data_IF_008049011217
#
_entry.id   IF_008049011217
#
_cell.length_a   1.000
_cell.length_b   1.000
_cell.length_c   1.000
_cell.angle_alpha   90.00
_cell.angle_beta   90.00
_cell.angle_gamma   90.00
#
_symmetry.space_group_name_H-M   'P 1'
#
loop_
_entity.id
_entity.type
_entity.pdbx_description
1 polymer ?
#
# COMPACT_ATOMS: atom_id res chain seq x y z
N UNK A 1 -5.97 6.41 -12.80
CA UNK A 1 -4.85 7.58 -12.04
C UNK A 1 -3.87 6.40 -12.99
N UNK A 2 -3.55 5.12 -13.38
CA UNK A 2 -2.44 4.47 -14.22
C UNK A 2 -2.26 5.04 -15.45
N UNK A 3 -1.49 5.31 -16.08
CA UNK A 3 -1.69 5.35 -17.68
C UNK A 3 -1.80 4.38 -18.28
N UNK A 4 -2.62 5.54 -19.52
CA UNK A 4 -3.60 4.37 -20.48
C UNK A 4 -2.51 3.37 -20.78
N UNK A 5 -1.74 3.86 -21.15
CA UNK A 5 -0.23 2.68 -21.93
C UNK A 5 0.90 2.31 -21.46
N UNK A 6 1.76 1.97 -21.40
CA UNK A 6 3.16 1.71 -20.75
C UNK A 6 3.81 0.60 -19.92
N UNK A 7 4.52 0.81 -19.46
CA UNK A 7 5.17 -0.49 -18.13
C UNK A 7 4.86 0.04 -16.98
N UNK A 8 4.05 -1.17 -16.05
CA UNK A 8 3.57 -0.93 -14.59
C UNK A 8 4.44 -1.69 -13.85
N UNK A 9 4.91 -1.62 -12.67
CA UNK A 9 5.64 -2.34 -11.92
C UNK A 9 4.74 -2.68 -10.66
N UNK A 10 4.26 -3.84 -9.81
CA UNK A 10 3.40 -4.00 -9.11
C UNK A 10 4.68 -4.46 -7.74
N UNK A 11 4.59 -3.78 -6.75
CA UNK A 11 5.60 -3.70 -5.63
C UNK A 11 4.90 -4.73 -4.58
N UNK A 12 5.15 -5.72 -4.24
CA UNK A 12 4.85 -6.61 -3.29
C UNK A 12 3.44 -7.17 -3.62
N UNK A 13 3.17 -7.40 -4.91
CA UNK A 13 2.31 -8.13 -5.32
C UNK A 13 1.64 -9.26 -4.71
N UNK A 14 2.06 -9.86 -3.99
CA UNK A 14 1.41 -10.73 -3.23
C UNK A 14 0.94 -11.99 -4.29
N UNK A 15 -0.42 -12.24 -4.56
CA UNK A 15 -1.29 -13.24 -5.72
C UNK A 15 -1.57 -11.96 -6.65
N UNK A 16 -1.28 -11.40 -6.89
CA UNK A 16 -1.38 -10.41 -8.24
C UNK A 16 -2.63 -9.80 -8.57
N UNK A 17 -3.10 -9.36 -7.38
CA UNK A 17 -4.85 -8.91 -7.56
C UNK A 17 -4.64 -7.68 -8.51
N UNK A 18 -4.15 -6.87 -8.36
CA UNK A 18 -3.64 -5.25 -8.76
C UNK A 18 -3.06 -5.79 -10.18
N UNK A 19 -2.06 -6.46 -10.12
CA UNK A 19 -1.02 -6.49 -11.73
C UNK A 19 -1.99 -7.27 -12.20
N UNK A 20 -3.40 -7.80 -12.26
CA UNK A 20 -3.99 -8.81 -13.05
C UNK A 20 -5.21 -7.54 -14.00
N UNK A 21 -5.60 -6.89 -12.68
CA UNK A 21 -6.69 -5.85 -13.46
C UNK A 21 -5.45 -4.83 -14.39
N UNK A 22 -5.00 -4.07 -14.18
CA UNK A 22 -3.31 -3.67 -14.60
C UNK A 22 -3.35 -4.66 -16.40
N UNK A 23 -3.25 -5.56 -16.20
CA UNK A 23 -3.09 -6.05 -17.11
C UNK A 23 -4.32 -6.07 -18.29
N UNK A 24 -5.11 -6.54 -17.56
CA UNK A 24 -6.51 -6.37 -18.36
C UNK A 24 -7.05 -5.27 -18.60
N UNK A 25 -6.45 -3.99 -18.36
CA UNK A 25 -6.02 -2.78 -18.97
C UNK A 25 -5.61 -2.30 -20.10
N UNK A 26 -4.90 -3.09 -20.67
CA UNK A 26 -3.76 -3.69 -21.39
C UNK A 26 -2.32 -3.15 -21.05
N UNK A 27 -1.44 -3.03 -19.98
CA UNK A 27 -0.68 -2.80 -19.36
C UNK A 27 0.70 -3.62 -19.69
N UNK A 28 1.66 -3.33 -19.82
CA UNK A 28 2.69 -4.31 -19.21
C UNK A 28 3.25 -4.13 -17.77
N UNK A 29 2.68 -5.00 -17.49
CA UNK A 29 2.53 -5.44 -16.11
C UNK A 29 4.19 -6.28 -15.44
N UNK A 30 5.07 -5.97 -14.66
CA UNK A 30 5.82 -7.06 -14.06
C UNK A 30 5.49 -6.85 -12.58
N UNK A 31 5.52 -7.90 -11.89
CA UNK A 31 4.80 -8.04 -10.31
C UNK A 31 6.16 -8.74 -9.70
N UNK A 32 6.39 -7.73 -8.69
CA UNK A 32 7.51 -8.66 -7.52
C UNK A 32 6.74 -8.55 -5.92
N UNK A 33 7.38 -9.28 -5.59
CA UNK A 33 7.04 -10.25 -4.00
C UNK A 33 8.09 -10.77 -3.33
N UNK A 34 8.54 -10.73 -2.52
CA UNK A 34 9.78 -11.16 -1.49
C UNK A 34 9.27 -12.61 -1.62
N UNK A 35 8.01 -13.48 -1.32
CA UNK A 35 7.50 -14.74 -1.05
C UNK A 35 7.48 -15.36 -2.70
N UNK A 36 8.08 -16.09 -1.88
CA UNK A 36 7.83 -17.27 -3.05
C UNK A 36 6.35 -17.70 -4.01
N UNK A 37 6.09 -18.45 -2.45
CA UNK A 37 4.73 -18.82 -2.68
C UNK A 37 3.63 -17.95 -3.07
N UNK A 38 3.80 -16.93 -3.17
CA UNK A 38 2.86 -15.38 -3.43
C UNK A 38 3.38 -15.69 -5.36
N UNK A 39 4.64 -15.54 -5.37
CA UNK A 39 4.46 -15.47 -6.82
C UNK A 39 4.24 -16.71 -7.77
N UNK A 40 4.77 -18.27 -7.26
CA UNK A 40 4.03 -18.88 -7.76
C UNK A 40 3.10 -19.01 -7.62
N UNK A 41 1.90 -18.53 -6.84
CA UNK A 41 0.48 -18.73 -7.25
C UNK A 41 -0.20 -17.87 -8.32
N UNK A 42 0.67 -16.30 -8.08
CA UNK A 42 0.46 -15.53 -8.77
C UNK A 42 0.79 -16.03 -10.30
N UNK A 43 1.64 -16.61 -10.84
CA UNK A 43 2.07 -17.25 -12.12
C UNK A 43 0.94 -17.63 -12.46
N UNK A 44 0.43 -18.84 -11.66
CA UNK A 44 -1.04 -19.97 -11.52
C UNK A 44 -1.88 -19.00 -12.24
N UNK A 45 -2.44 -18.16 -11.56
CA UNK A 45 -3.50 -17.04 -11.80
C UNK A 45 -3.76 -16.12 -12.76
N UNK A 46 -2.34 -15.27 -13.13
CA UNK A 46 -2.20 -14.31 -14.15
C UNK A 46 -1.88 -14.73 -15.64
N UNK A 47 -2.69 -14.12 -16.59
CA UNK A 47 -2.18 -14.10 -17.86
C UNK A 47 -1.14 -13.27 -18.50
N UNK A 48 -0.68 -12.05 -18.66
CA UNK A 48 -0.17 -11.25 -19.44
C UNK A 48 0.62 -10.48 -18.82
N UNK A 49 1.11 -11.39 -17.09
CA UNK A 49 1.84 -10.63 -15.89
C UNK A 49 3.27 -11.20 -16.46
N UNK A 50 4.77 -10.21 -15.80
CA UNK A 50 5.58 -11.15 -15.85
C UNK A 50 6.15 -11.15 -14.60
N UNK A 51 6.78 -12.00 -13.61
CA UNK A 51 6.59 -12.45 -12.18
C UNK A 51 8.36 -12.28 -11.97
N UNK A 52 8.41 -11.48 -10.49
CA UNK A 52 10.25 -12.13 -10.16
C UNK A 52 9.50 -12.05 -8.70
N UNK A 53 10.43 -12.87 -7.87
CA UNK A 53 10.98 -13.00 -6.91
C UNK A 53 11.68 -11.71 -6.23
N UNK A 54 11.66 -11.11 -5.62
CA UNK A 54 12.31 -9.73 -5.09
C UNK A 54 12.08 -8.97 -3.87
N UNK A 55 12.93 -7.88 -3.27
CA UNK A 55 12.20 -7.08 -2.49
C UNK A 55 12.16 -5.79 -2.75
N UNK A 56 11.44 -4.85 -2.29
CA UNK A 56 10.98 -3.53 -2.84
C UNK A 56 12.32 -2.67 -2.52
N UNK A 57 13.11 -3.22 -1.10
CA UNK A 57 14.26 -2.50 -0.91
C UNK A 57 15.51 -2.73 -1.56
N UNK A 58 15.03 -3.49 -2.84
CA UNK A 58 16.56 -3.74 -3.48
C UNK A 58 16.07 -3.74 -4.58
N UNK A 59 15.59 -3.46 -5.95
CA UNK A 59 14.93 -3.75 -7.07
C UNK A 59 15.68 -3.81 -7.83
N UNK A 60 15.72 -5.33 -8.53
CA UNK A 60 16.41 -5.99 -9.57
C UNK A 60 16.01 -5.25 -11.17
N UNK A 61 15.76 -3.76 -11.33
CA UNK A 61 15.49 -3.24 -12.37
C UNK A 61 16.72 -2.07 -12.50
N UNK A 62 17.13 -1.68 -13.66
CA UNK A 62 17.88 -0.52 -14.29
C UNK A 62 16.73 0.85 -14.06
N UNK A 63 17.57 1.80 -13.89
CA UNK A 63 16.88 3.41 -13.45
C UNK A 63 15.56 3.49 -14.62
N UNK A 64 15.04 4.35 -14.34
CA UNK A 64 14.04 4.97 -15.38
C UNK A 64 13.42 3.57 -16.34
N UNK A 65 13.06 2.47 -15.68
CA UNK A 65 12.37 1.61 -16.45
C UNK A 65 11.14 1.42 -17.22
N UNK A 66 10.43 2.30 -15.98
CA UNK A 66 8.44 1.72 -15.57
C UNK A 66 8.05 3.43 -15.91
N UNK A 67 6.67 3.10 -16.25
CA UNK A 67 6.08 4.41 -16.56
C UNK A 67 5.05 4.58 -15.46
N UNK A 68 4.86 3.76 -14.62
CA UNK A 68 4.26 3.73 -13.24
C UNK A 68 4.53 2.49 -12.21
N UNK A 69 4.69 2.65 -11.29
CA UNK A 69 4.27 1.49 -9.65
C UNK A 69 3.01 1.71 -9.29
N UNK A 70 2.93 0.63 -8.78
CA UNK A 70 1.58 0.23 -7.81
C UNK A 70 1.98 -0.41 -6.44
N UNK A 71 2.03 0.46 -5.49
CA UNK A 71 1.69 -0.79 -3.97
C UNK A 71 0.79 -0.73 -3.26
N UNK A 72 0.21 -1.83 -2.81
CA UNK A 72 -1.66 -1.71 -2.55
C UNK A 72 -1.00 -2.73 -1.07
N UNK A 73 -1.23 -1.68 -0.06
CA UNK A 73 -1.41 -2.90 1.21
C UNK A 73 0.05 -3.33 1.91
N UNK A 74 1.43 -2.70 1.55
CA UNK A 74 2.88 -3.30 1.48
C UNK A 74 3.78 -2.67 2.40
N UNK A 75 3.18 -1.13 2.17
CA UNK A 75 4.16 -0.59 2.79
C UNK A 75 4.44 -0.41 4.99
N UNK A 76 3.95 -0.89 4.94
CA UNK A 76 3.18 -1.51 6.59
C UNK A 76 4.09 -2.70 6.51
N UNK A 77 4.53 -3.09 6.10
CA UNK A 77 4.96 -4.64 5.85
C UNK A 77 6.55 -4.88 5.96
N UNK A 78 7.28 -3.40 5.46
CA UNK A 78 8.35 -2.73 5.23
C UNK A 78 8.99 -2.41 6.11
N UNK A 79 10.18 -3.05 7.00
CA UNK A 79 11.40 -2.48 7.77
C UNK A 79 11.87 -1.04 7.20
N UNK A 80 12.56 -1.10 6.24
CA UNK A 80 13.09 -0.06 5.86
C UNK A 80 12.39 0.74 4.42
N UNK A 81 11.71 1.83 5.54
CA UNK A 81 10.60 2.66 4.17
C UNK A 81 11.18 3.65 3.37
N UNK A 82 12.17 4.04 3.83
CA UNK A 82 13.09 4.76 2.99
C UNK A 82 14.08 4.48 1.76
N UNK A 83 14.90 3.27 1.64
CA UNK A 83 15.23 2.19 0.62
C UNK A 83 13.93 1.78 -0.02
N UNK A 84 12.91 1.18 0.16
CA UNK A 84 11.47 0.84 -0.17
C UNK A 84 11.12 2.15 -1.68
N UNK A 85 11.00 3.39 -0.67
CA UNK A 85 10.51 4.45 -1.40
C UNK A 85 11.64 4.83 -2.44
N UNK A 86 12.45 4.73 -1.96
CA UNK A 86 14.02 5.47 -3.19
C UNK A 86 14.09 4.51 -4.08
N UNK A 87 13.91 3.36 -3.89
CA UNK A 87 13.93 2.24 -4.88
C UNK A 87 12.68 2.42 -5.97
N UNK A 88 11.82 2.48 -5.59
CA UNK A 88 10.40 2.67 -6.69
C UNK A 88 10.75 4.10 -7.31
N UNK A 89 11.20 5.05 -6.44
CA UNK A 89 11.75 6.12 -7.25
C UNK A 89 12.52 6.15 -8.01
N UNK A 90 13.89 5.42 -7.97
CA UNK A 90 15.14 4.91 -8.86
C UNK A 90 14.04 4.25 -9.95
N UNK A 91 13.85 3.44 -10.42
CA UNK A 91 13.13 2.82 -11.41
C UNK A 91 11.66 3.30 -11.97
N UNK A 92 11.60 4.36 -11.51
CA UNK A 92 10.71 5.26 -11.97
C UNK A 92 11.05 6.20 -13.25
N UNK A 93 10.21 6.25 -14.56
CA UNK A 93 11.40 7.20 -15.52
C UNK A 93 10.70 8.87 -15.13
N UNK A 94 11.67 9.40 -14.97
CA UNK A 94 10.80 11.74 -14.90
C UNK A 94 9.40 11.36 -15.21
N UNK A 95 8.59 11.68 -14.51
CA UNK A 95 7.23 12.16 -15.00
C UNK A 95 5.94 11.13 -14.65
N UNK A 96 7.33 9.81 -14.26
CA UNK A 96 6.36 8.50 -13.95
C UNK A 96 5.80 8.23 -12.63
N UNK A 97 4.42 8.17 -12.77
CA UNK A 97 3.29 8.22 -11.35
C UNK A 97 3.98 6.89 -10.35
N UNK A 98 3.73 7.41 -9.17
CA UNK A 98 3.35 6.08 -8.21
C UNK A 98 2.19 6.13 -7.66
N UNK A 99 1.49 4.91 -7.61
CA UNK A 99 0.11 5.01 -6.42
C UNK A 99 0.27 3.68 -5.29
N UNK A 100 0.17 4.55 -4.37
CA UNK A 100 0.44 4.54 -3.18
C UNK A 100 -0.49 4.08 -2.22
N UNK A 101 -1.17 2.71 -1.67
CA UNK A 101 -2.23 2.84 -1.04
C UNK A 101 -1.94 1.79 0.13
N UNK A 102 -2.43 2.08 1.38
CA UNK A 102 -1.70 1.81 2.46
C UNK A 102 -3.02 1.34 3.49
N UNK A 103 -3.23 0.62 4.36
CA UNK A 103 -4.36 0.85 5.54
C UNK A 103 -3.59 2.52 6.11
N UNK A 104 -4.68 3.39 6.43
CA UNK A 104 -4.69 4.57 7.26
C UNK A 104 -3.43 4.47 8.29
N UNK A 105 -2.68 4.99 8.57
CA UNK A 105 -1.97 5.40 9.54
C UNK A 105 -2.74 5.45 10.89
N UNK A 106 -4.00 6.49 10.83
CA UNK A 106 -4.66 6.66 12.04
C UNK A 106 -5.19 4.86 12.84
N UNK A 107 -5.70 3.84 11.89
CA UNK A 107 -6.26 2.97 12.26
C UNK A 107 -5.58 1.77 12.18
N UNK A 108 -4.55 1.61 11.66
CA UNK A 108 -2.87 0.98 12.00
C UNK A 108 -2.15 1.32 13.49
N UNK A 109 -2.54 2.23 13.84
CA UNK A 109 -1.95 2.90 15.54
C UNK A 109 -2.00 1.53 16.47
N UNK A 110 -0.79 0.71 16.88
CA UNK A 110 -1.01 0.10 17.58
C UNK A 110 -2.03 0.34 19.16
N UNK A 111 -2.60 -0.49 19.95
CA UNK A 111 -3.77 -0.25 20.83
C UNK A 111 -4.42 0.70 20.27
N UNK A 112 -5.17 0.97 19.28
CA UNK A 112 -6.03 1.57 18.33
C UNK A 112 -7.62 0.70 18.75
N UNK A 113 -8.72 0.76 18.41
CA UNK A 113 -9.96 0.23 18.69
C UNK A 113 -11.05 1.03 18.79
N UNK A 114 -12.10 0.31 18.40
CA UNK A 114 -13.53 0.47 19.11
C UNK A 114 -13.69 0.48 20.43
N UNK A 115 -13.77 1.41 21.24
CA UNK A 115 -14.47 1.19 22.40
C UNK A 115 -16.09 1.43 22.43
N UNK A 116 -16.91 0.18 23.18
CA UNK A 116 -18.48 0.44 23.78
C UNK A 116 -18.62 0.98 24.62
N UNK A 117 -19.18 2.42 25.12
CA UNK A 117 -19.42 2.80 26.75
C UNK A 117 -20.62 2.21 26.65
N UNK A 118 -21.14 1.35 27.24
CA UNK A 118 -21.80 0.74 27.82
C UNK A 118 -23.10 1.69 29.25
N UNK A 119 -22.08 2.89 29.46
CA UNK A 119 -22.41 3.53 30.37
C UNK A 119 -23.51 5.01 29.68
N UNK A 120 -22.58 5.61 28.55
CA UNK A 120 -23.18 6.94 28.27
C UNK A 120 -23.63 6.07 26.78
N UNK A 121 -23.75 4.81 26.49
CA UNK A 121 -24.46 4.10 25.13
C UNK A 121 -23.96 4.79 23.65
N UNK A 122 -22.78 4.90 24.40
CA UNK A 122 -21.62 5.55 23.01
C UNK A 122 -20.71 4.57 22.76
N UNK A 123 -20.07 4.76 21.22
CA UNK A 123 -19.35 4.00 20.39
C UNK A 123 -18.54 5.13 19.71
N UNK A 124 -17.11 4.82 19.92
CA UNK A 124 -15.78 5.68 19.64
C UNK A 124 -15.01 5.37 19.24
N UNK A 125 -13.50 5.57 18.54
CA UNK A 125 -12.71 5.11 18.14
C UNK A 125 -11.31 5.80 18.67
N UNK A 126 -10.70 4.42 19.98
CA UNK A 126 -9.75 5.33 20.14
C UNK A 126 -8.36 5.02 19.36
N UNK A 127 -7.62 6.47 19.56
CA UNK A 127 -6.09 6.23 19.27
C UNK A 127 -5.70 5.62 20.21
N UNK A 128 -4.51 5.10 19.86
CA UNK A 128 -3.23 4.31 20.85
C UNK A 128 -2.45 5.91 20.58
N UNK A 129 -0.96 5.28 20.90
CA UNK A 129 -0.01 6.04 20.37
C UNK A 129 0.36 6.49 19.09
N UNK A 130 -0.14 7.26 18.60
CA UNK A 130 -0.16 7.57 17.03
C UNK A 130 1.55 8.16 16.79
N UNK A 131 2.22 9.35 17.03
CA UNK A 131 3.38 9.82 16.63
C UNK A 131 4.32 8.71 16.60
N UNK A 132 4.45 7.98 17.63
CA UNK A 132 6.27 6.66 17.80
C UNK A 132 5.68 5.99 16.68
N UNK A 133 7.00 5.91 16.02
CA UNK A 133 7.05 4.68 15.22
C UNK A 133 6.89 3.33 16.02
N UNK A 134 6.33 2.45 15.48
CA UNK A 134 6.19 0.83 16.09
C UNK A 134 6.49 -0.41 14.99
N UNK A 135 7.03 -1.24 15.68
CA UNK A 135 6.82 -2.72 15.33
C UNK A 135 5.62 -3.67 16.04
N UNK A 136 4.90 -4.03 15.50
CA UNK A 136 3.79 -5.08 15.96
C UNK A 136 3.67 -6.42 15.22
N UNK A 137 3.25 -7.48 15.67
CA UNK A 137 3.16 -8.66 14.92
C UNK A 137 2.20 -9.17 15.36
N UNK A 138 1.19 -9.21 14.27
CA UNK A 138 -0.15 -9.43 14.27
C UNK A 138 -0.51 -11.25 14.12
N UNK A 139 -1.48 -11.96 14.27
CA UNK A 139 -1.85 -12.86 14.09
C UNK A 139 -2.98 -12.89 13.29
N UNK A 140 -3.02 -12.91 11.83
CA UNK A 140 -3.87 -12.50 10.77
C UNK A 140 -4.78 -13.72 10.87
N UNK A 141 -4.23 -14.62 10.81
CA UNK A 141 -5.01 -16.41 10.78
C UNK A 141 -4.32 -17.17 11.40
N UNK A 142 -4.85 -18.65 11.95
CA UNK A 142 -4.58 -19.69 12.73
C UNK A 142 -3.02 -19.83 12.34
N UNK A 143 -2.11 -19.56 13.23
CA UNK A 143 -0.70 -19.91 13.07
C UNK A 143 -0.33 -19.05 11.95
N UNK A 144 -0.46 -17.94 11.01
CA UNK A 144 -0.17 -16.97 10.32
C UNK A 144 0.26 -15.31 11.23
N UNK A 145 2.04 -15.30 11.48
CA UNK A 145 2.03 -13.84 11.58
C UNK A 145 2.68 -13.10 11.01
N UNK A 146 2.06 -12.07 10.91
CA UNK A 146 2.87 -11.13 9.67
C UNK A 146 3.32 -9.59 10.89
N UNK A 147 4.51 -9.16 10.24
CA UNK A 147 5.05 -7.82 11.09
C UNK A 147 4.37 -6.68 10.20
N UNK A 148 3.99 -5.70 10.92
CA UNK A 148 3.28 -4.09 11.11
C UNK A 148 4.32 -3.32 11.64
N UNK A 149 4.56 -1.97 10.79
CA UNK A 149 5.30 -1.07 11.18
C UNK A 149 4.56 0.06 11.08
N UNK A 150 3.75 0.28 12.35
CA UNK A 150 3.35 1.99 12.22
C UNK A 150 4.25 2.97 12.15
N UNK A 151 4.04 3.88 11.27
CA UNK A 151 4.28 5.28 10.91
C UNK A 151 3.40 6.22 10.76
N UNK A 152 3.73 7.18 11.47
CA UNK A 152 2.64 8.51 11.57
C UNK A 152 2.42 8.34 9.95
N UNK A 153 1.60 9.73 9.65
CA UNK A 153 1.43 9.65 8.27
C UNK A 153 2.46 10.88 7.61
N UNK A 154 2.62 12.12 8.53
CA UNK A 154 4.21 12.74 8.10
C UNK A 154 5.23 11.73 8.10
N UNK A 155 5.37 10.74 8.37
CA UNK A 155 6.74 9.84 7.96
C UNK A 155 6.43 9.54 6.47
N UNK A 156 5.61 8.97 5.90
CA UNK A 156 5.49 8.59 4.77
C UNK A 156 5.47 9.48 3.97
N UNK A 157 4.95 10.44 4.16
CA UNK A 157 4.85 12.13 3.17
C UNK A 157 6.33 12.20 3.03
N UNK A 158 7.14 12.63 4.15
CA UNK A 158 8.34 13.40 4.12
C UNK A 158 9.71 12.45 3.19
N UNK A 159 9.25 10.88 3.38
CA UNK A 159 9.98 9.67 2.90
C UNK A 159 9.59 9.78 1.01
N UNK A 160 8.60 10.09 0.86
CA UNK A 160 8.02 10.16 -0.64
C UNK A 160 8.74 11.56 -1.09
N UNK A 161 8.35 12.63 -0.18
CA UNK A 161 8.72 14.20 -0.63
C UNK A 161 10.25 13.50 -0.67
N UNK A 162 11.64 13.40 -0.15
CA UNK A 162 12.62 12.97 -0.15
C UNK A 162 13.47 12.24 -1.10
N UNK A 163 12.99 10.90 -1.89
CA UNK A 163 12.67 10.21 -2.97
C UNK A 163 12.15 10.97 -4.08
N UNK A 164 12.14 12.86 -4.12
CA UNK A 164 11.33 13.34 -5.45
C UNK A 164 10.17 12.86 -6.19
N UNK A 165 8.88 11.98 -5.06
CA UNK A 165 8.06 11.52 -5.47
C UNK A 165 6.81 12.65 -4.85
N UNK A 166 6.44 13.67 -5.98
CA UNK A 166 5.61 14.76 -5.46
C UNK A 166 3.95 14.25 -5.86
N UNK A 167 3.26 14.56 -4.48
CA UNK A 167 1.87 14.49 -4.23
C UNK A 167 1.01 15.23 -5.60
N UNK A 168 0.26 14.00 -6.27
CA UNK A 168 -0.72 15.03 -6.77
C UNK A 168 -2.09 14.64 -6.50
N UNK A 169 -2.46 13.70 -5.69
CA UNK A 169 -3.94 13.58 -5.33
C UNK A 169 -3.92 12.58 -3.82
N UNK A 170 -4.18 12.96 -2.92
CA UNK A 170 -4.51 12.66 -1.69
C UNK A 170 -5.98 11.82 -1.77
N UNK A 171 -6.57 10.87 -1.11
CA UNK A 171 -7.54 10.22 -0.92
C UNK A 171 -7.80 9.46 0.63
N UNK A 172 -9.11 9.99 0.93
CA UNK A 172 -9.26 8.76 2.23
C UNK A 172 -10.75 8.43 1.81
N UNK A 173 -10.52 7.04 1.04
CA UNK A 173 -12.37 6.52 0.42
C UNK A 173 -12.34 5.81 1.70
N UNK A 174 -14.21 6.30 1.80
CA UNK A 174 -14.80 5.69 2.44
C UNK A 174 -15.20 4.08 2.17
N UNK A 175 -15.29 3.61 3.13
CA UNK A 175 -15.92 2.32 3.04
C UNK A 175 -17.23 1.99 2.00
N UNK A 176 -16.89 1.11 1.00
CA UNK A 176 -17.92 0.80 0.25
C UNK A 176 -19.17 0.35 0.73
N UNK A 177 -20.35 0.29 0.53
CA UNK A 177 -21.49 0.31 0.89
C UNK A 177 -21.64 -1.30 1.42
N UNK A 178 -21.41 -2.22 0.63
CA UNK A 178 -21.30 -3.55 0.63
C UNK A 178 -20.39 -4.44 2.08
N UNK A 179 -19.07 -3.50 2.43
CA UNK A 179 -18.54 -3.18 3.58
C UNK A 179 -19.18 -2.87 4.97
N UNK A 180 -20.32 -1.95 4.70
CA UNK A 180 -20.38 -1.25 5.89
C UNK A 180 -21.80 -2.72 6.07
N UNK A 181 -22.51 -2.77 5.02
CA UNK A 181 -23.55 -4.00 5.31
C UNK A 181 -23.29 -5.19 6.28
N UNK A 182 -22.02 -5.38 6.27
CA UNK A 182 -21.25 -6.59 6.72
C UNK A 182 -21.08 -6.38 8.44
N UNK A 183 -20.81 -5.06 8.60
CA UNK A 183 -20.11 -4.73 9.84
C UNK A 183 -21.20 -3.56 10.70
N UNK A 184 -22.69 -4.03 10.59
CA UNK A 184 -23.38 -3.82 10.88
C UNK A 184 -23.34 -2.93 12.74
N UNK A 185 -22.64 -3.78 13.71
CA UNK A 185 -22.17 -3.85 14.57
C UNK A 185 -20.81 -2.15 14.81
N UNK A 186 -20.27 -1.81 13.89
CA UNK A 186 -19.28 -0.82 13.38
C UNK A 186 -20.27 0.45 12.66
N UNK A 187 -21.61 0.36 13.33
CA UNK A 187 -22.02 1.68 12.89
C UNK A 187 -21.37 3.23 11.92
N UNK A 188 -20.81 3.21 12.72
CA UNK A 188 -19.96 4.44 13.02
C UNK A 188 -18.47 4.23 11.98
N UNK A 189 -17.94 3.21 11.17
CA UNK A 189 -17.40 2.40 10.45
C UNK A 189 -16.83 3.61 9.15
N UNK A 190 -18.15 4.00 8.86
CA UNK A 190 -17.76 5.37 7.48
C UNK A 190 -17.10 6.62 7.83
N UNK A 191 -17.08 6.92 9.38
CA UNK A 191 -16.58 8.20 10.32
C UNK A 191 -14.90 8.03 10.13
N UNK A 192 -14.53 6.96 10.26
CA UNK A 192 -13.04 6.27 10.10
C UNK A 192 -12.24 6.16 9.16
N UNK A 193 -11.56 7.09 8.73
CA UNK A 193 -10.57 6.38 7.63
C UNK A 193 -9.58 5.62 7.68
N UNK A 194 -9.77 4.45 6.76
CA UNK A 194 -9.64 2.81 6.80
C UNK A 194 -8.25 3.13 5.83
N UNK A 195 -8.44 3.70 4.77
CA UNK A 195 -7.30 3.46 3.52
C UNK A 195 -7.10 4.81 3.45
N UNK A 196 -5.69 4.64 3.22
CA UNK A 196 -5.15 6.11 2.27
C UNK A 196 -4.59 5.80 1.17
N UNK A 197 -5.09 6.72 -0.10
CA UNK A 197 -4.93 6.42 -1.40
C UNK A 197 -3.66 7.74 -1.97
N UNK A 198 -2.47 7.52 -2.00
CA UNK A 198 -1.51 8.98 -2.67
C UNK A 198 -1.46 8.32 -4.20
N UNK A 199 -1.72 9.64 -4.79
CA UNK A 199 -1.01 9.64 -6.06
C UNK A 199 -0.09 10.37 -6.24
N UNK A 200 1.38 10.01 -6.78
CA UNK A 200 2.38 10.67 -6.92
C UNK A 200 3.55 10.69 -8.02
N UNK A 201 3.76 11.79 -8.48
CA UNK A 201 5.09 11.86 -9.81
C UNK A 201 5.86 12.15 -9.64
N UNK A 202 6.85 11.27 -10.08
CA UNK A 202 8.67 11.72 -9.85
C UNK A 202 8.92 12.97 -10.76
N UNK A 203 9.38 13.75 -9.84
CA UNK A 203 9.32 15.00 -10.50
C UNK A 203 10.97 14.67 -12.24
N UNK A 204 10.54 15.59 -13.17
CA UNK A 204 10.94 15.86 -14.15
C UNK A 204 12.28 15.78 -13.89
N UNK A 205 13.76 15.34 -14.33
CA UNK A 205 15.03 15.28 -13.95
C UNK A 205 15.19 16.96 -14.59
N UNK A 206 15.97 18.14 -14.08
CA UNK A 206 16.33 19.29 -14.63
C UNK A 206 17.51 19.39 -15.24
#
# INVERSE_FOLDING_TARGET
HLPLRGSVLDVGAGEGQVARVAAEAGLRVTAVDPAWRQVSVGQERAGNVAWLQGSAMSLSFADATFDAAVACLVFEHIADLDAAISEVARVLKPGGRFLFLLNHPLLQTPGSGWIDDHILEEQYWRVGPYLPEAETVEEVEKDVFITFFHRPLGRYLNALHDAGLQLVRFEEPAPPQGFLDRAAEYFEAASIPRLLFLSLQKADTV
#
